data_IF_162599729098
#
_entry.id   IF_162599729098
#
_cell.length_a   1.000
_cell.length_b   1.000
_cell.length_c   1.000
_cell.angle_alpha   90.00
_cell.angle_beta   90.00
_cell.angle_gamma   90.00
#
_symmetry.space_group_name_H-M   'P 1'
#
loop_
_entity.id
_entity.type
_entity.pdbx_description
1 polymer ?
#
# COMPACT_ATOMS: atom_id res chain seq x y z
N UNK A 1 -45.42 16.13 -30.56
CA UNK A 1 -44.03 16.90 -30.59
C UNK A 1 -43.40 16.95 -32.01
N UNK A 2 -42.77 18.06 -32.43
CA UNK A 2 -42.34 17.57 -34.03
C UNK A 2 -40.86 17.40 -32.97
N UNK A 3 -40.43 16.66 -35.03
CA UNK A 3 -39.35 15.69 -34.61
C UNK A 3 -38.16 16.49 -34.58
N UNK A 4 -38.19 17.67 -34.98
CA UNK A 4 -36.52 18.89 -34.32
C UNK A 4 -37.12 19.04 -33.11
N UNK A 5 -37.88 19.24 -32.51
CA UNK A 5 -37.65 19.00 -31.05
C UNK A 5 -37.17 18.04 -30.28
N UNK A 6 -37.48 16.88 -30.11
CA UNK A 6 -36.84 15.14 -29.80
C UNK A 6 -35.23 15.63 -30.26
N UNK A 7 -35.31 16.23 -31.48
CA UNK A 7 -33.37 16.38 -31.42
C UNK A 7 -32.88 17.26 -31.05
N UNK A 8 -33.51 18.66 -30.24
CA UNK A 8 -32.93 19.87 -29.41
C UNK A 8 -32.22 18.53 -28.20
N UNK A 9 -33.81 18.02 -27.87
CA UNK A 9 -34.05 17.18 -26.15
C UNK A 9 -32.66 16.49 -26.21
N UNK A 10 -32.57 15.62 -27.11
CA UNK A 10 -31.44 14.86 -27.24
C UNK A 10 -30.01 15.40 -27.16
N UNK A 11 -30.17 16.36 -28.00
CA UNK A 11 -28.65 17.48 -27.49
C UNK A 11 -28.24 17.96 -26.32
N UNK A 12 -29.15 18.38 -25.68
CA UNK A 12 -29.40 18.68 -24.57
C UNK A 12 -29.10 17.80 -23.34
N UNK A 13 -29.56 16.56 -23.91
CA UNK A 13 -29.38 15.26 -22.92
C UNK A 13 -27.79 14.94 -22.80
N UNK A 14 -26.84 14.90 -24.04
CA UNK A 14 -25.82 14.64 -24.43
C UNK A 14 -24.76 15.78 -23.46
N UNK A 15 -25.15 17.13 -23.89
CA UNK A 15 -24.44 18.67 -22.94
C UNK A 15 -24.36 17.80 -21.36
N UNK A 16 -26.19 17.48 -21.13
CA UNK A 16 -25.82 17.41 -19.60
C UNK A 16 -25.27 16.51 -19.29
N UNK A 17 -25.08 15.78 -19.82
CA UNK A 17 -23.78 14.01 -19.12
C UNK A 17 -22.67 14.69 -19.30
N UNK A 18 -22.24 15.35 -20.50
CA UNK A 18 -21.00 15.73 -20.89
C UNK A 18 -20.29 16.27 -19.12
N UNK A 19 -21.09 17.38 -19.06
CA UNK A 19 -20.88 17.93 -17.90
C UNK A 19 -21.02 17.32 -16.34
N UNK A 20 -21.79 16.36 -16.60
CA UNK A 20 -22.20 15.56 -15.35
C UNK A 20 -20.82 14.80 -14.89
N UNK A 21 -19.82 14.36 -16.13
CA UNK A 21 -19.43 13.57 -16.04
C UNK A 21 -17.95 13.66 -15.32
N UNK A 22 -18.30 13.72 -14.01
CA UNK A 22 -17.28 14.83 -12.74
C UNK A 22 -15.36 13.96 -12.96
N UNK A 23 -15.44 14.95 -12.94
CA UNK A 23 -13.33 14.94 -12.85
C UNK A 23 -13.20 13.17 -12.40
N UNK A 24 -12.57 12.90 -13.44
CA UNK A 24 -11.55 11.40 -12.72
C UNK A 24 -10.88 11.45 -11.68
N UNK A 25 -11.37 10.62 -10.93
CA UNK A 25 -10.80 10.56 -9.73
C UNK A 25 -9.25 11.15 -9.52
N UNK A 26 -8.92 12.14 -8.90
CA UNK A 26 -7.49 12.16 -8.53
C UNK A 26 -6.62 11.46 -8.66
N UNK A 27 -5.10 11.21 -9.26
CA UNK A 27 -4.27 10.21 -9.15
C UNK A 27 -3.89 10.52 -7.64
N UNK A 28 -3.76 8.93 -7.24
CA UNK A 28 -3.82 9.44 -5.48
C UNK A 28 -4.95 8.56 -4.72
N UNK A 29 -5.73 8.82 -4.76
CA UNK A 29 -6.96 8.51 -3.87
C UNK A 29 -6.96 7.53 -3.25
N UNK A 30 -6.36 5.92 -3.94
CA UNK A 30 -6.61 4.31 -3.82
C UNK A 30 -5.22 4.51 -2.87
N UNK A 31 -4.26 5.54 -2.90
CA UNK A 31 -3.21 5.56 -1.90
C UNK A 31 -3.44 5.95 -0.38
N UNK A 32 -4.42 6.50 -0.11
CA UNK A 32 -4.97 7.06 0.90
C UNK A 32 -5.93 5.67 1.74
N UNK A 33 -5.81 4.42 1.29
CA UNK A 33 -6.47 2.85 2.32
C UNK A 33 -5.50 2.16 2.75
N UNK A 34 -3.91 2.78 2.28
CA UNK A 34 -2.70 2.48 3.26
C UNK A 34 -2.94 2.93 4.48
N UNK A 35 -2.96 2.45 5.66
CA UNK A 35 -2.83 2.75 7.11
C UNK A 35 -1.40 3.83 6.53
N UNK A 36 -1.84 5.46 7.24
CA UNK A 36 -0.92 5.71 7.18
C UNK A 36 0.22 5.59 7.57
N UNK A 37 1.39 6.17 6.65
CA UNK A 37 2.99 6.05 7.04
C UNK A 37 3.51 6.30 8.46
N UNK A 38 2.72 7.55 8.63
CA UNK A 38 2.35 7.75 10.60
C UNK A 38 1.84 6.98 11.43
N UNK A 39 0.44 6.25 11.00
CA UNK A 39 -0.75 5.25 12.41
C UNK A 39 0.91 3.98 12.02
N UNK A 40 1.72 3.85 11.14
CA UNK A 40 2.01 2.34 11.24
C UNK A 40 3.34 2.61 11.71
N UNK A 41 4.28 4.03 12.16
CA UNK A 41 4.80 4.04 12.81
C UNK A 41 4.77 4.49 14.23
N UNK A 42 3.81 4.63 14.80
CA UNK A 42 3.07 5.08 15.35
C UNK A 42 3.30 3.60 16.50
N UNK A 43 2.22 3.03 15.53
CA UNK A 43 2.20 1.34 16.32
C UNK A 43 3.60 0.74 16.72
N UNK A 44 4.39 1.17 15.73
CA UNK A 44 5.91 0.13 15.48
C UNK A 44 6.58 0.99 16.81
N UNK A 45 5.77 2.12 17.54
CA UNK A 45 7.04 2.48 18.74
C UNK A 45 6.23 2.14 19.68
N UNK A 46 5.42 2.07 19.81
CA UNK A 46 4.02 1.55 20.74
C UNK A 46 4.71 -0.02 21.15
N UNK A 47 5.03 -0.56 20.08
CA UNK A 47 5.81 -2.00 19.91
C UNK A 47 7.12 -1.92 20.59
N UNK A 48 7.55 -0.45 20.77
CA UNK A 48 9.30 -0.75 20.84
C UNK A 48 10.18 -1.02 19.89
N UNK A 49 9.61 -1.02 18.47
CA UNK A 49 10.61 -1.28 17.39
C UNK A 49 10.79 -0.20 16.78
N UNK A 50 12.31 -0.36 16.75
CA UNK A 50 13.35 0.76 16.42
C UNK A 50 13.72 -0.05 15.03
N UNK A 51 14.17 0.98 13.54
CA UNK A 51 14.33 1.34 12.85
C UNK A 51 16.24 0.57 12.65
N UNK A 52 16.43 -0.93 12.40
CA UNK A 52 17.35 -0.68 12.45
C UNK A 52 18.60 -1.68 11.11
N UNK A 53 18.57 -0.31 10.21
CA UNK A 53 19.25 -0.65 8.65
C UNK A 53 20.97 -0.68 9.17
N UNK A 54 21.19 -2.37 8.60
CA UNK A 54 22.52 -2.54 8.44
C UNK A 54 22.81 -3.35 7.00
N UNK A 55 24.07 -2.82 6.33
CA UNK A 55 24.01 -3.78 5.07
C UNK A 55 24.62 -4.79 5.29
N UNK A 56 23.82 -5.83 4.44
CA UNK A 56 24.27 -7.48 4.76
C UNK A 56 24.51 -7.85 3.27
N UNK A 57 25.00 -8.97 2.95
CA UNK A 57 25.59 -9.44 1.75
C UNK A 57 24.23 -10.24 1.28
N UNK A 58 24.28 -9.87 -0.10
CA UNK A 58 22.89 -10.01 -0.73
C UNK A 58 22.76 -11.82 -0.57
N UNK A 59 23.21 -12.83 -0.69
CA UNK A 59 23.42 -14.18 -0.37
C UNK A 59 22.59 -14.40 0.84
N UNK A 60 23.46 -13.65 1.91
CA UNK A 60 22.69 -13.70 3.10
C UNK A 60 21.63 -13.75 3.42
N UNK A 61 20.61 -12.53 2.56
CA UNK A 61 19.61 -11.88 2.52
C UNK A 61 18.65 -12.84 1.97
N UNK A 62 19.31 -13.68 0.92
CA UNK A 62 18.49 -14.33 0.07
C UNK A 62 18.42 -15.70 1.15
N UNK A 63 18.64 -16.39 2.05
CA UNK A 63 18.88 -17.20 3.29
C UNK A 63 18.06 -16.94 4.08
N UNK A 64 17.93 -15.72 4.86
CA UNK A 64 17.14 -15.23 5.36
C UNK A 64 15.76 -15.25 4.99
N UNK A 65 15.11 -14.98 3.90
CA UNK A 65 14.13 -14.98 3.06
C UNK A 65 13.77 -16.17 3.09
N UNK A 66 15.03 -17.13 2.35
CA UNK A 66 14.10 -18.47 2.70
C UNK A 66 14.05 -19.35 3.52
N UNK A 67 14.51 -18.67 4.83
CA UNK A 67 14.24 -19.69 6.26
C UNK A 67 12.96 -18.67 6.97
N UNK A 68 13.07 -17.68 6.65
CA UNK A 68 11.47 -17.32 7.14
C UNK A 68 10.20 -17.68 6.25
N UNK A 69 10.05 -18.15 5.05
CA UNK A 69 9.31 -18.76 4.33
C UNK A 69 9.14 -19.99 4.65
N UNK A 70 10.25 -20.93 4.62
CA UNK A 70 10.24 -22.75 5.51
C UNK A 70 9.66 -22.27 6.76
N UNK A 71 9.90 -21.49 7.67
CA UNK A 71 8.92 -21.51 9.37
C UNK A 71 7.58 -20.58 8.77
N UNK A 72 7.48 -20.05 7.87
CA UNK A 72 6.21 -19.14 7.48
C UNK A 72 5.67 -18.30 8.70
N UNK A 73 7.10 -17.77 9.21
CA UNK A 73 7.31 -16.51 9.98
C UNK A 73 7.65 -15.76 8.88
N UNK A 74 7.18 -14.37 10.12
CA UNK A 74 7.89 -13.16 9.54
C UNK A 74 9.60 -12.69 9.85
N UNK A 75 9.94 -12.26 8.37
CA UNK A 75 11.68 -11.90 8.60
C UNK A 75 11.84 -11.25 9.84
N UNK A 76 11.71 -9.93 10.19
CA UNK A 76 11.62 -9.39 11.65
C UNK A 76 11.99 -10.68 12.37
N UNK A 77 11.05 -11.60 13.08
CA UNK A 77 10.69 -12.58 14.07
C UNK A 77 12.43 -13.44 13.73
N UNK A 78 12.56 -14.17 12.66
CA UNK A 78 13.78 -14.67 12.21
C UNK A 78 14.80 -14.28 12.75
N UNK A 79 15.00 -13.04 12.02
CA UNK A 79 16.47 -12.29 12.27
C UNK A 79 16.26 -11.50 14.29
N UNK A 80 15.27 -12.15 14.55
CA UNK A 80 15.47 -11.16 16.05
C UNK A 80 16.00 -12.81 16.75
N UNK A 81 15.41 -13.46 16.60
CA UNK A 81 15.73 -14.95 16.99
C UNK A 81 16.90 -15.24 17.02
N UNK A 82 17.53 -14.94 15.41
CA UNK A 82 19.44 -15.27 15.19
C UNK A 82 19.68 -14.26 15.61
N UNK A 83 19.26 -12.97 16.38
CA UNK A 83 20.35 -11.94 17.17
C UNK A 83 19.90 -12.57 18.11
N UNK A 84 19.16 -13.11 18.99
CA UNK A 84 19.38 -13.19 20.40
C UNK A 84 20.17 -14.90 20.54
N UNK A 85 20.32 -15.50 19.97
CA UNK A 85 20.75 -16.61 19.98
C UNK A 85 22.60 -16.53 19.62
N UNK A 86 22.78 -15.55 19.10
CA UNK A 86 24.27 -15.03 18.79
C UNK A 86 24.13 -14.29 20.13
N UNK A 87 23.77 -13.00 20.65
CA UNK A 87 23.99 -12.33 21.44
C UNK A 87 24.02 -13.28 23.07
N UNK A 88 23.33 -14.51 23.01
CA UNK A 88 23.94 -15.43 24.07
C UNK A 88 25.27 -16.53 24.29
N UNK A 89 25.76 -16.14 23.39
CA UNK A 89 27.29 -16.76 23.06
C UNK A 89 28.17 -15.93 24.22
#
# INVERSE_FOLDING_TARGET
>A
MKKTDLEKLKGLKIDSRMKQAGTPGRFGAAAASAVGRREQRERERALGLVPFAVKLDGELVAQLRQRATDRGEDLGLVVADLLRKGLAQ
#
